data_IF_796424670162
#
_entry.id   IF_796424670162
#
_cell.length_a   1.000
_cell.length_b   1.000
_cell.length_c   1.000
_cell.angle_alpha   90.00
_cell.angle_beta   90.00
_cell.angle_gamma   90.00
#
_symmetry.space_group_name_H-M   'P 1'
#
loop_
_entity.id
_entity.type
_entity.pdbx_description
1 polymer ?
#
# COMPACT_ATOMS: atom_id res chain seq x y z
N UNK A 1 -0.90 11.39 18.51
CA UNK A 1 -0.94 10.52 17.49
C UNK A 1 -0.62 11.45 16.15
N UNK A 2 1.12 11.08 15.47
CA UNK A 2 0.91 12.23 14.82
C UNK A 2 0.71 11.50 12.91
N UNK A 3 0.09 12.73 12.72
CA UNK A 3 -0.24 12.63 11.03
C UNK A 3 0.49 13.20 10.01
N UNK A 4 1.10 12.55 8.89
CA UNK A 4 1.52 14.18 7.55
C UNK A 4 0.60 13.24 6.56
N UNK A 5 0.77 14.21 5.78
CA UNK A 5 0.09 14.45 4.15
C UNK A 5 1.18 15.30 3.50
N UNK A 6 0.68 14.87 2.28
CA UNK A 6 1.99 15.98 1.18
C UNK A 6 1.07 15.66 -0.14
N UNK A 7 -0.01 15.47 0.05
CA UNK A 7 -1.14 15.15 -1.09
C UNK A 7 -0.69 16.52 -2.12
N UNK A 8 -0.22 16.02 -3.37
CA UNK A 8 -0.08 17.29 -4.47
C UNK A 8 0.97 18.07 -4.47
N UNK A 9 2.42 17.52 -4.25
CA UNK A 9 3.36 18.28 -3.83
C UNK A 9 4.83 17.47 -4.59
N UNK A 10 4.56 17.42 -5.58
CA UNK A 10 5.53 16.81 -6.57
C UNK A 10 6.64 15.97 -5.64
N UNK A 11 6.17 15.11 -4.53
CA UNK A 11 7.01 14.41 -3.46
C UNK A 11 8.28 13.55 -4.57
N UNK A 12 7.40 12.63 -5.76
CA UNK A 12 8.16 11.98 -6.31
C UNK A 12 9.32 11.17 -5.82
N UNK A 13 10.18 10.02 -6.24
CA UNK A 13 10.66 8.87 -5.93
C UNK A 13 11.56 9.30 -4.35
N UNK A 14 12.61 10.54 -5.64
CA UNK A 14 13.77 10.89 -4.69
C UNK A 14 12.97 11.77 -3.07
N UNK A 15 11.58 12.33 -2.71
CA UNK A 15 10.94 12.98 -1.75
C UNK A 15 10.53 12.00 -1.28
N UNK A 16 10.37 10.84 -1.65
CA UNK A 16 9.70 9.69 -1.09
C UNK A 16 11.19 8.45 -0.31
N UNK A 17 12.29 8.71 -1.00
CA UNK A 17 13.31 7.96 -0.17
C UNK A 17 13.58 8.98 0.93
N UNK A 18 13.78 9.78 1.01
CA UNK A 18 14.19 11.19 2.32
C UNK A 18 12.86 11.01 3.42
N UNK A 19 11.46 10.67 2.23
CA UNK A 19 10.45 10.70 3.57
C UNK A 19 10.62 9.15 4.39
N UNK A 20 10.90 8.05 3.69
CA UNK A 20 10.99 7.09 4.09
C UNK A 20 12.06 6.63 5.02
N UNK A 21 13.05 7.39 5.08
CA UNK A 21 14.23 7.01 5.79
C UNK A 21 14.08 7.90 6.94
N UNK A 22 13.29 9.24 7.19
CA UNK A 22 12.84 9.83 7.82
C UNK A 22 11.70 9.00 8.88
N UNK A 23 10.59 8.52 8.48
CA UNK A 23 9.67 7.82 8.73
C UNK A 23 10.08 6.52 9.61
N UNK A 24 10.63 5.98 9.00
CA UNK A 24 11.76 4.68 9.51
C UNK A 24 11.27 4.51 11.25
N UNK A 25 11.80 5.58 11.97
CA UNK A 25 12.43 6.07 13.13
C UNK A 25 11.50 6.91 14.08
N UNK A 26 10.46 7.43 12.89
CA UNK A 26 9.61 8.73 13.36
C UNK A 26 8.41 7.94 14.82
N UNK A 27 7.45 8.85 15.23
CA UNK A 27 6.30 8.44 15.85
C UNK A 27 5.00 8.37 14.82
N UNK A 28 5.32 8.69 14.09
CA UNK A 28 4.17 9.17 12.26
C UNK A 28 3.18 7.53 12.53
N UNK A 29 1.93 8.04 12.85
CA UNK A 29 0.82 6.21 12.67
C UNK A 29 0.57 6.75 11.31
N UNK A 30 0.19 7.90 10.41
CA UNK A 30 -0.38 7.91 9.24
C UNK A 30 0.71 8.61 8.20
N UNK A 31 0.29 8.23 6.91
CA UNK A 31 1.39 8.92 5.94
C UNK A 31 0.25 8.38 4.81
N UNK A 32 0.31 9.99 4.31
CA UNK A 32 -0.85 10.27 3.15
C UNK A 32 0.02 10.77 2.28
N UNK A 33 0.52 10.34 0.64
CA UNK A 33 1.49 10.66 -0.17
C UNK A 33 0.82 10.47 -1.02
N UNK A 34 -0.74 11.22 -1.84
CA UNK A 34 -1.11 10.77 -2.70
C UNK A 34 -0.67 11.78 -4.13
N UNK A 35 -1.31 11.58 -4.79
CA UNK A 35 -0.84 12.89 -6.07
C UNK A 35 0.45 13.14 -6.51
N UNK A 36 1.31 12.39 -6.21
CA UNK A 36 2.61 12.43 -5.59
C UNK A 36 3.85 12.09 -6.99
N UNK A 37 3.23 11.54 -7.76
CA UNK A 37 4.35 10.66 -9.05
C UNK A 37 4.70 9.91 -8.71
N UNK A 38 4.32 9.27 -7.79
CA UNK A 38 5.38 8.34 -6.99
C UNK A 38 5.31 7.02 -7.55
N UNK A 39 6.46 6.28 -8.46
CA UNK A 39 6.53 5.28 -9.23
C UNK A 39 7.15 3.59 -8.60
N UNK A 40 7.43 2.67 -8.93
CA UNK A 40 7.75 1.71 -8.39
C UNK A 40 9.05 1.55 -7.39
N UNK A 41 9.78 2.92 -7.96
CA UNK A 41 10.77 3.37 -7.14
C UNK A 41 11.31 3.81 -5.82
N UNK A 42 9.85 4.84 -5.60
CA UNK A 42 9.44 5.43 -4.75
C UNK A 42 8.78 4.04 -3.59
N UNK A 43 8.14 2.92 -4.45
CA UNK A 43 7.21 2.74 -3.60
C UNK A 43 8.38 1.13 -2.90
N UNK A 44 9.47 1.37 -3.45
CA UNK A 44 10.83 0.55 -3.34
C UNK A 44 11.22 0.84 -1.90
N UNK A 45 11.49 2.11 -1.50
CA UNK A 45 11.71 2.94 -0.44
C UNK A 45 11.02 2.39 0.92
N UNK A 46 9.53 2.78 0.46
CA UNK A 46 8.41 2.36 1.31
C UNK A 46 8.36 1.12 1.91
N UNK A 47 8.70 0.44 0.91
CA UNK A 47 8.73 -1.10 1.47
C UNK A 47 9.98 -1.47 2.42
N UNK A 48 11.04 -1.17 2.11
CA UNK A 48 12.17 -1.31 3.13
C UNK A 48 11.71 -0.91 3.83
N UNK A 49 11.21 0.12 4.33
CA UNK A 49 10.43 1.63 5.20
C UNK A 49 9.46 0.20 6.61
N UNK A 50 8.77 -0.24 5.23
CA UNK A 50 7.57 -1.01 6.08
C UNK A 50 8.13 -2.34 6.91
N UNK A 51 9.46 -2.45 6.70
CA UNK A 51 10.01 -3.44 7.33
C UNK A 51 10.92 -3.76 8.33
N UNK A 52 10.83 -2.20 8.61
CA UNK A 52 11.50 -1.46 10.56
C UNK A 52 10.64 -0.94 11.06
N UNK A 53 9.64 -0.79 10.52
CA UNK A 53 9.14 0.47 10.72
C UNK A 53 7.27 -0.25 11.88
N UNK A 54 7.51 0.21 13.01
CA UNK A 54 6.56 -0.92 13.38
C UNK A 54 5.39 0.06 14.37
N UNK A 55 5.16 1.19 13.92
CA UNK A 55 4.36 2.43 14.66
C UNK A 55 3.10 2.91 13.64
N UNK A 56 3.59 2.71 11.47
CA UNK A 56 2.59 3.13 10.84
C UNK A 56 1.43 2.23 10.74
N UNK A 57 0.32 3.21 10.56
CA UNK A 57 -0.73 2.21 10.75
C UNK A 57 -1.91 2.27 9.23
N UNK A 58 -1.28 3.55 8.98
CA UNK A 58 -1.88 3.94 7.61
C UNK A 58 -1.23 4.72 6.65
N UNK A 59 -0.92 3.99 5.59
CA UNK A 59 -0.24 3.98 4.12
C UNK A 59 -1.01 4.82 2.77
N UNK A 60 -1.41 6.14 2.49
CA UNK A 60 -1.95 6.40 1.67
C UNK A 60 -0.78 6.67 0.68
N UNK A 61 -1.24 5.75 -0.35
CA UNK A 61 -0.41 6.20 -1.80
C UNK A 61 -1.61 6.11 -3.08
N UNK A 62 -2.67 7.17 -2.93
CA UNK A 62 -3.53 7.11 -4.14
C UNK A 62 -3.22 8.07 -4.96
N UNK A 63 -3.81 7.93 -6.54
CA UNK A 63 -3.61 8.83 -7.43
C UNK A 63 -2.02 8.87 -7.93
N UNK A 64 -1.39 7.85 -7.70
CA UNK A 64 0.21 7.55 -8.20
C UNK A 64 0.32 6.64 -9.75
N UNK A 65 1.51 6.47 -9.81
CA UNK A 65 2.12 5.65 -11.06
C UNK A 65 2.90 4.72 -10.54
N UNK A 66 1.78 3.65 -9.67
CA UNK A 66 2.21 2.49 -9.22
C UNK A 66 1.74 1.36 -10.11
N UNK A 67 2.83 0.51 -10.44
CA UNK A 67 2.67 -0.75 -11.40
C UNK A 67 2.45 -1.66 -10.04
N UNK A 68 1.72 -3.04 -10.96
CA UNK A 68 2.11 -4.20 -10.33
C UNK A 68 3.30 -4.61 -9.67
N UNK A 69 4.43 -3.82 -10.02
CA UNK A 69 6.19 -4.26 -9.48
C UNK A 69 5.84 -3.84 -8.21
N UNK A 70 5.56 -2.21 -7.97
CA UNK A 70 5.62 -1.50 -7.30
C UNK A 70 4.23 -2.25 -5.85
N UNK A 71 3.68 -3.11 -6.53
CA UNK A 71 2.09 -4.11 -5.40
C UNK A 71 2.72 -5.11 -5.00
N UNK A 72 4.07 -5.97 -5.64
CA UNK A 72 4.76 -6.99 -4.98
C UNK A 72 5.69 -6.18 -4.20
N UNK A 73 6.44 -5.61 -4.40
CA UNK A 73 7.30 -4.78 -3.54
C UNK A 73 6.58 -4.63 -2.10
N UNK A 74 5.31 -3.80 -1.84
CA UNK A 74 4.45 -3.41 -0.36
C UNK A 74 4.30 -4.77 -0.08
N UNK A 75 3.82 -5.86 -1.13
CA UNK A 75 2.94 -6.96 0.22
C UNK A 75 4.14 -7.87 0.30
N UNK A 76 5.17 -8.09 -0.48
CA UNK A 76 5.94 -8.73 0.47
C UNK A 76 6.83 -8.04 1.68
N UNK A 77 6.90 -7.02 2.20
CA UNK A 77 7.11 -6.25 3.20
C UNK A 77 6.23 -6.33 4.05
N UNK A 78 4.92 -6.34 3.85
CA UNK A 78 3.38 -6.50 4.64
C UNK A 78 3.69 -7.69 5.02
N UNK A 79 3.94 -8.93 4.75
CA UNK A 79 3.85 -10.26 5.20
C UNK A 79 4.79 -10.42 6.36
N UNK A 80 5.43 -9.50 6.59
CA UNK A 80 6.20 -9.18 8.19
C UNK A 80 5.79 -8.10 8.72
N UNK A 81 5.06 -7.02 7.99
CA UNK A 81 4.88 -6.00 8.85
C UNK A 81 3.41 -6.11 9.88
N UNK A 82 3.70 -5.73 11.06
CA UNK A 82 2.53 -6.41 11.96
C UNK A 82 1.74 -5.25 12.25
N UNK A 83 2.17 -3.94 11.72
CA UNK A 83 1.66 -2.47 12.42
C UNK A 83 0.56 -1.94 11.51
N UNK A 84 1.04 -1.95 10.09
CA UNK A 84 0.08 -1.47 9.36
C UNK A 84 -1.34 -2.29 9.10
N UNK A 85 -2.71 -1.09 9.36
CA UNK A 85 -3.71 -1.65 8.99
C UNK A 85 -4.32 -1.23 7.97
N UNK A 86 -3.99 -0.23 7.48
CA UNK A 86 -4.77 0.50 5.72
C UNK A 86 -4.12 0.57 4.58
N UNK A 87 -4.15 0.25 4.08
CA UNK A 87 -3.12 0.77 2.50
C UNK A 87 -4.17 0.98 1.36
N UNK A 88 -4.07 2.31 0.88
CA UNK A 88 -4.50 2.98 -0.29
C UNK A 88 -3.97 2.92 -1.31
N UNK A 89 -4.38 2.24 -1.90
CA UNK A 89 -4.29 2.51 -3.60
C UNK A 89 -4.70 2.77 -4.95
N UNK A 90 -5.57 3.45 -4.59
CA UNK A 90 -7.24 3.87 -5.66
C UNK A 90 -6.30 4.71 -6.29
N UNK A 91 -6.53 4.45 -7.71
CA UNK A 91 -6.56 5.10 -8.91
C UNK A 91 -5.02 5.35 -9.32
N UNK A 92 -4.54 4.59 -9.12
CA UNK A 92 -3.04 3.65 -9.34
C UNK A 92 -2.99 2.38 -10.71
N UNK A 93 -3.83 3.48 -11.78
CA UNK A 93 -4.27 2.62 -13.19
C UNK A 93 -3.07 1.79 -13.79
N UNK A 94 -1.96 1.48 -13.52
CA UNK A 94 -1.48 0.59 -13.96
C UNK A 94 -1.17 -0.74 -13.01
N UNK A 95 -1.83 -0.46 -11.71
CA UNK A 95 -2.05 -1.78 -11.22
C UNK A 95 -2.84 -2.68 -11.96
N UNK A 96 -3.24 -4.16 -12.12
CA UNK A 96 -3.82 -4.70 -12.81
C UNK A 96 -3.85 -6.29 -12.75
N UNK A 97 -4.77 -7.16 -13.24
CA UNK A 97 -5.03 -8.50 -12.66
C UNK A 97 -3.32 -9.05 -12.18
N UNK A 98 -2.38 -8.89 -12.82
CA UNK A 98 -1.18 -9.40 -12.36
C UNK A 98 -0.82 -9.08 -10.71
N UNK A 99 -0.94 -8.83 -10.58
CA UNK A 99 -1.47 -7.80 -9.28
C UNK A 99 -2.01 -8.82 -7.97
N UNK A 100 -3.37 -9.41 -8.31
CA UNK A 100 -3.88 -10.64 -8.05
C UNK A 100 -2.90 -11.61 -6.85
N UNK A 101 -2.54 -12.16 -7.61
CA UNK A 101 -1.41 -13.24 -7.43
C UNK A 101 -0.97 -12.66 -5.78
N UNK A 102 -0.03 -12.05 -5.70
CA UNK A 102 0.84 -11.29 -4.89
C UNK A 102 -0.29 -10.62 -3.64
N UNK A 103 -1.42 -10.06 -3.57
CA UNK A 103 -2.48 -9.30 -2.77
C UNK A 103 -3.29 -10.32 -2.19
N UNK A 104 -3.53 -11.69 -2.89
CA UNK A 104 -4.02 -12.98 -2.03
C UNK A 104 -2.58 -13.19 -1.20
N UNK A 105 -1.74 -14.09 -1.75
CA UNK A 105 -0.15 -14.30 -1.02
C UNK A 105 -0.24 -13.82 0.28
N UNK A 106 -0.14 -12.26 0.12
CA UNK A 106 0.06 -10.94 1.40
C UNK A 106 -0.86 -11.46 2.46
N UNK A 107 -2.52 -11.65 1.82
CA UNK A 107 -3.71 -12.21 3.09
C UNK A 107 -3.32 -12.85 3.75
N UNK A 108 -3.25 -14.18 3.13
CA UNK A 108 -2.69 -15.26 3.42
C UNK A 108 -1.95 -15.01 4.92
N UNK A 109 -0.85 -14.10 4.87
CA UNK A 109 0.48 -14.25 5.77
C UNK A 109 -0.08 -13.10 6.66
N UNK A 110 0.02 -11.50 5.90
CA UNK A 110 -0.49 -10.66 6.71
C UNK A 110 -2.06 -10.59 7.88
N UNK A 111 -1.84 -10.30 9.39
CA UNK A 111 -2.94 -10.30 10.00
C UNK A 111 -2.88 -8.93 10.28
N UNK A 112 -2.59 -8.18 10.43
CA UNK A 112 -2.20 -6.50 10.63
C UNK A 112 -3.43 -5.70 9.70
N UNK A 113 -3.21 -5.77 8.54
CA UNK A 113 -4.17 -4.81 7.54
C UNK A 113 -5.32 -5.50 7.84
N UNK A 114 -5.85 -4.39 7.83
CA UNK A 114 -7.61 -4.59 7.50
C UNK A 114 -8.61 -3.73 6.49
N UNK A 115 -7.97 -2.91 6.03
CA UNK A 115 -8.29 -2.61 4.44
C UNK A 115 -7.35 -2.21 3.64
N UNK A 116 -8.10 -2.73 2.59
CA UNK A 116 -6.88 -2.59 1.12
C UNK A 116 -8.00 -1.65 -0.01
N UNK A 117 -7.54 -0.52 -0.25
CA UNK A 117 -8.39 0.24 -1.26
C UNK A 117 -7.89 -0.06 -2.68
N UNK A 118 -8.10 -0.33 -3.84
CA UNK A 118 -7.67 -0.72 -4.99
C UNK A 118 -8.86 -0.26 -5.78
N UNK A 119 -9.79 0.91 -5.34
CA UNK A 119 -10.69 1.35 -6.47
C UNK A 119 -9.95 2.02 -7.72
N UNK A 120 -10.72 1.97 -8.70
CA UNK A 120 -10.61 2.87 -10.30
C UNK A 120 -8.78 2.34 -10.40
N UNK A 121 -8.51 0.91 -9.64
CA UNK A 121 -7.16 -0.19 -10.48
C UNK A 121 -7.98 -0.60 -11.54
N UNK A 122 -7.11 -0.95 -12.30
CA UNK A 122 -7.13 -1.67 -13.84
C UNK A 122 -7.04 -3.22 -13.55
N UNK A 123 -8.66 -3.86 -12.71
CA UNK A 123 -9.04 -5.10 -12.59
C UNK A 123 -9.93 -5.73 -12.89
N UNK A 124 -10.43 -6.75 -13.66
CA UNK A 124 -11.86 -7.12 -14.32
C UNK A 124 -12.35 -7.54 -13.05
N UNK A 125 -13.45 -7.89 -13.23
CA UNK A 125 -14.58 -8.39 -12.13
C UNK A 125 -14.23 -10.08 -11.69
N UNK A 126 -13.57 -10.40 -12.59
CA UNK A 126 -13.13 -11.97 -12.39
C UNK A 126 -12.15 -11.93 -11.54
N UNK A 127 -11.22 -10.67 -11.55
CA UNK A 127 -10.21 -10.14 -10.46
C UNK A 127 -10.25 -9.79 -8.98
N UNK A 128 -11.62 -9.00 -8.96
CA UNK A 128 -12.21 -8.30 -8.11
C UNK A 128 -13.05 -9.62 -7.52
N UNK A 129 -13.60 -10.74 -8.25
CA UNK A 129 -14.33 -11.68 -7.26
C UNK A 129 -13.22 -12.49 -6.43
N UNK A 130 -12.68 -12.45 -7.24
CA UNK A 130 -10.85 -13.32 -6.61
C UNK A 130 -10.74 -12.74 -5.34
N UNK A 131 -10.15 -11.66 -5.13
CA UNK A 131 -10.11 -10.92 -4.05
C UNK A 131 -11.24 -11.19 -3.28
N UNK A 132 -11.96 -10.54 -3.26
CA UNK A 132 -13.27 -10.61 -2.89
C UNK A 132 -13.51 -11.96 -1.99
N UNK A 133 -13.58 -12.87 -2.58
CA UNK A 133 -13.50 -14.73 -2.37
C UNK A 133 -11.99 -14.66 -1.14
N UNK A 134 -11.03 -14.32 -1.29
CA UNK A 134 -10.17 -14.29 -0.16
C UNK A 134 -10.13 -13.67 0.76
N UNK A 135 -10.11 -12.31 0.90
CA UNK A 135 -10.80 -11.65 2.19
C UNK A 135 -11.67 -12.32 2.84
N UNK A 136 -12.94 -12.93 2.55
CA UNK A 136 -13.85 -13.89 2.99
C UNK A 136 -13.55 -14.05 4.75
N UNK A 137 -12.52 -14.95 4.53
CA UNK A 137 -11.65 -15.53 5.79
C UNK A 137 -11.15 -14.80 6.65
N UNK A 138 -10.92 -13.13 6.38
CA UNK A 138 -10.70 -12.42 7.44
C UNK A 138 -11.73 -11.54 8.52
N UNK A 139 -12.34 -12.18 9.08
CA UNK A 139 -13.46 -10.77 9.69
C UNK A 139 -12.91 -9.66 9.66
N UNK A 140 -13.96 -8.68 9.88
CA UNK A 140 -13.94 -7.18 9.22
C UNK A 140 -12.91 -6.61 8.49
N UNK A 141 -12.17 -7.46 7.94
CA UNK A 141 -11.40 -6.79 6.49
C UNK A 141 -12.21 -6.41 5.76
N UNK A 142 -11.60 -4.57 5.17
CA UNK A 142 -12.70 -4.33 4.21
C UNK A 142 -11.77 -3.89 3.17
N UNK A 143 -12.49 -4.50 2.08
CA UNK A 143 -11.87 -4.21 0.57
C UNK A 143 -12.43 -3.49 -0.08
N UNK A 144 -12.22 -2.52 -0.88
CA UNK A 144 -12.52 -1.77 -1.91
C UNK A 144 -11.79 -1.99 -3.27
N UNK A 145 -12.86 -2.78 -3.93
CA UNK A 145 -12.30 -3.31 -5.23
C UNK A 145 -13.31 -3.14 -6.49
#
# INVERSE_FOLDING_TARGET
MSRLYFGDNQVADKGVQYLASTVANSSLFVLGISKNGITDEGVHYLSEMLKTNHRLTVLGLEENEISNSGVEKLTNALKYNCTLQRLLLAENKTINNTSVSYITDMIHYNRSLKRLDLRSCNLSNSAKAKLREVVQIRKYFELFV
#
